data_IF_094801006471
#
_entry.id   IF_094801006471
#
_cell.length_a   1.000
_cell.length_b   1.000
_cell.length_c   1.000
_cell.angle_alpha   90.00
_cell.angle_beta   90.00
_cell.angle_gamma   90.00
#
_symmetry.space_group_name_H-M   'P 1'
#
loop_
_entity.id
_entity.type
_entity.pdbx_description
1 polymer ?
#
# COMPACT_ATOMS: atom_id res chain seq x y z
N UNK A 1 -17.03 19.05 18.75
CA UNK A 1 -17.25 17.91 17.32
C UNK A 1 -17.08 16.80 18.16
N UNK A 2 -18.19 16.25 17.90
CA UNK A 2 -18.84 14.74 18.74
C UNK A 2 -18.19 13.53 17.68
N UNK A 3 -17.57 12.84 18.42
CA UNK A 3 -16.20 11.84 18.38
C UNK A 3 -16.79 11.08 16.87
N UNK A 4 -17.47 10.77 17.13
CA UNK A 4 -18.59 9.90 16.25
C UNK A 4 -18.12 10.10 14.50
N UNK A 5 -18.28 11.35 14.22
CA UNK A 5 -18.07 11.23 12.44
C UNK A 5 -16.77 11.36 12.04
N UNK A 6 -15.61 11.70 12.92
CA UNK A 6 -14.30 11.33 12.93
C UNK A 6 -13.86 10.18 12.47
N UNK A 7 -14.37 9.64 13.88
CA UNK A 7 -14.77 7.78 14.03
C UNK A 7 -14.73 7.10 12.38
N UNK A 8 -15.67 7.89 11.18
CA UNK A 8 -16.36 7.12 10.34
C UNK A 8 -15.04 7.43 9.15
N UNK A 9 -14.60 8.07 8.89
CA UNK A 9 -12.88 8.31 8.33
C UNK A 9 -11.70 7.41 8.69
N UNK A 10 -11.64 7.62 9.82
CA UNK A 10 -10.80 6.94 10.93
C UNK A 10 -11.14 5.25 10.58
N UNK A 11 -12.30 4.95 10.77
CA UNK A 11 -12.63 3.71 10.59
C UNK A 11 -12.85 3.06 9.26
N UNK A 12 -12.73 3.92 8.27
CA UNK A 12 -13.14 3.42 6.80
C UNK A 12 -11.54 2.99 6.64
N UNK A 13 -10.19 3.65 7.01
CA UNK A 13 -8.76 3.61 7.19
C UNK A 13 -8.80 2.77 7.28
N UNK A 14 -9.32 2.38 8.78
CA UNK A 14 -8.97 1.14 10.00
C UNK A 14 -9.60 -0.09 9.16
N UNK A 15 -10.81 -0.21 8.44
CA UNK A 15 -11.31 -0.88 7.83
C UNK A 15 -10.87 -1.88 6.46
N UNK A 16 -10.29 -0.69 5.48
CA UNK A 16 -9.33 -0.99 4.43
C UNK A 16 -8.42 -1.55 4.79
N UNK A 17 -7.04 -1.16 5.85
CA UNK A 17 -6.28 -1.74 6.15
C UNK A 17 -6.75 -2.99 6.98
N UNK A 18 -7.68 -3.55 7.87
CA UNK A 18 -8.07 -4.62 8.56
C UNK A 18 -8.43 -5.57 7.66
N UNK A 19 -8.90 -5.36 6.71
CA UNK A 19 -9.16 -6.55 5.51
C UNK A 19 -8.24 -7.18 5.04
N UNK A 20 -7.27 -6.35 4.74
CA UNK A 20 -6.00 -6.72 4.07
C UNK A 20 -4.65 -7.26 5.29
N UNK A 21 -4.76 -7.20 6.65
CA UNK A 21 -4.12 -7.72 7.42
C UNK A 21 -4.11 -8.80 8.27
N UNK A 22 -5.69 -9.45 7.08
CA UNK A 22 -5.93 -10.94 7.72
C UNK A 22 -5.49 -11.54 6.51
N UNK A 23 -4.77 -11.18 5.37
CA UNK A 23 -4.83 -12.16 4.21
C UNK A 23 -3.19 -12.81 4.48
N UNK A 24 -2.93 -13.48 4.79
CA UNK A 24 -1.84 -14.09 5.02
C UNK A 24 -1.87 -15.48 3.66
N UNK A 25 -0.26 -16.11 3.36
CA UNK A 25 0.29 -16.66 2.52
C UNK A 25 0.78 -17.75 3.32
N UNK A 26 0.04 -19.04 2.67
CA UNK A 26 0.97 -20.40 3.53
C UNK A 26 1.63 -21.05 1.97
N UNK A 27 2.59 -21.50 2.34
CA UNK A 27 3.32 -22.43 1.21
C UNK A 27 3.30 -23.57 1.39
N UNK A 28 3.37 -24.16 0.05
CA UNK A 28 3.64 -25.61 0.11
C UNK A 28 4.99 -26.15 -0.86
N UNK A 29 5.20 -27.53 -1.01
CA UNK A 29 6.59 -27.99 -0.56
C UNK A 29 7.36 -27.73 -1.72
N UNK A 30 9.22 -27.35 -2.07
CA UNK A 30 9.95 -27.58 -2.97
C UNK A 30 11.43 -27.71 -2.37
N UNK A 31 12.30 -28.15 -2.82
CA UNK A 31 13.45 -28.33 -2.71
C UNK A 31 14.64 -27.22 -2.80
N UNK A 32 15.38 -27.59 -2.04
CA UNK A 32 16.55 -26.23 -0.96
C UNK A 32 17.95 -26.36 -1.91
N UNK A 33 18.20 -25.25 -2.87
CA UNK A 33 19.34 -25.21 -3.03
C UNK A 33 19.69 -23.83 -4.18
N UNK A 34 20.93 -22.69 -3.43
CA UNK A 34 21.78 -21.82 -4.41
C UNK A 34 21.51 -20.66 -3.74
N UNK A 35 23.50 -20.35 -3.54
CA UNK A 35 23.55 -19.33 -2.51
C UNK A 35 24.24 -18.38 -3.60
N UNK A 36 23.81 -16.94 -3.25
CA UNK A 36 24.53 -15.50 -3.54
C UNK A 36 25.39 -15.76 -4.99
N UNK A 37 25.23 -14.46 -5.70
CA UNK A 37 26.03 -12.93 -5.68
C UNK A 37 25.44 -12.22 -6.99
N UNK A 38 25.19 -10.75 -6.80
CA UNK A 38 25.15 -9.43 -7.33
C UNK A 38 24.40 -9.82 -8.49
N UNK A 39 23.32 -8.16 -8.68
CA UNK A 39 22.43 -7.60 -9.18
C UNK A 39 23.20 -7.62 -10.81
N UNK A 40 22.17 -8.24 -11.90
CA UNK A 40 21.85 -7.29 -13.34
C UNK A 40 20.97 -7.64 -13.74
N UNK A 41 20.55 -6.28 -14.45
CA UNK A 41 19.83 -6.17 -15.61
C UNK A 41 19.51 -8.24 -16.53
N UNK A 42 19.00 -8.49 -15.93
CA UNK A 42 19.53 -10.18 -16.33
C UNK A 42 18.54 -9.91 -17.48
N UNK A 43 18.57 -11.30 -18.49
CA UNK A 43 17.17 -11.76 -19.58
C UNK A 43 16.07 -12.28 -18.57
N UNK A 44 15.05 -11.48 -18.83
CA UNK A 44 14.09 -12.31 -18.86
C UNK A 44 13.42 -13.78 -18.93
N UNK A 45 13.20 -14.14 -17.72
CA UNK A 45 13.39 -15.95 -17.34
C UNK A 45 12.85 -16.36 -18.43
N UNK A 46 13.05 -17.50 -18.76
CA UNK A 46 12.82 -17.93 -20.16
C UNK A 46 11.04 -18.47 -19.80
N UNK A 47 10.45 -17.84 -20.53
CA UNK A 47 8.58 -18.21 -20.42
C UNK A 47 7.84 -17.05 -19.77
N UNK A 48 8.52 -15.94 -19.24
CA UNK A 48 7.83 -15.09 -18.71
C UNK A 48 7.80 -13.69 -19.68
N UNK A 49 6.93 -13.05 -19.62
CA UNK A 49 6.43 -12.22 -20.75
C UNK A 49 7.54 -10.34 -20.08
N UNK A 50 7.97 -9.87 -21.38
CA UNK A 50 8.64 -8.65 -20.68
C UNK A 50 7.63 -7.86 -20.66
N UNK A 51 6.66 -7.95 -20.41
CA UNK A 51 5.44 -6.71 -20.32
C UNK A 51 4.10 -7.87 -20.04
N UNK A 52 3.67 -7.28 -19.18
CA UNK A 52 2.21 -7.48 -18.82
C UNK A 52 1.24 -5.94 -18.55
N UNK A 53 0.59 -6.07 -19.76
CA UNK A 53 0.01 -5.23 -20.22
C UNK A 53 0.92 -3.90 -20.38
N UNK A 54 0.67 -2.78 -19.71
CA UNK A 54 1.77 -2.32 -19.95
C UNK A 54 3.03 -1.54 -19.06
N UNK A 55 3.26 -2.59 -18.06
CA UNK A 55 3.93 -2.34 -17.02
C UNK A 55 5.17 -3.29 -17.62
N UNK A 56 6.21 -3.05 -17.27
CA UNK A 56 7.36 -3.68 -18.10
C UNK A 56 7.96 -4.92 -16.43
N UNK A 57 8.84 -5.73 -17.20
CA UNK A 57 9.73 -6.80 -16.21
C UNK A 57 10.69 -5.94 -15.98
N UNK A 58 10.91 -6.13 -14.22
CA UNK A 58 12.42 -5.64 -13.81
C UNK A 58 12.57 -7.18 -12.84
N UNK A 59 14.01 -7.08 -12.74
CA UNK A 59 14.66 -8.10 -11.88
C UNK A 59 15.60 -7.29 -10.75
N UNK A 60 15.36 -7.84 -9.21
CA UNK A 60 15.95 -7.22 -8.29
C UNK A 60 16.98 -8.30 -7.16
N UNK A 61 17.22 -7.72 -6.40
CA UNK A 61 17.90 -8.77 -5.03
C UNK A 61 16.83 -9.69 -4.65
N UNK A 62 15.46 -9.67 -4.64
CA UNK A 62 14.73 -10.27 -3.91
C UNK A 62 13.08 -10.85 -4.61
N UNK A 63 13.40 -10.71 -5.73
CA UNK A 63 12.57 -11.58 -7.33
C UNK A 63 12.15 -10.14 -8.13
N UNK A 64 11.30 -10.57 -8.61
CA UNK A 64 10.49 -9.83 -9.73
C UNK A 64 9.70 -8.41 -9.47
N UNK A 65 9.65 -7.66 -10.37
CA UNK A 65 8.86 -6.69 -10.37
C UNK A 65 8.44 -6.31 -11.88
N UNK A 66 6.88 -6.50 -12.25
CA UNK A 66 6.39 -5.66 -12.82
C UNK A 66 5.35 -4.37 -12.53
N UNK A 67 6.03 -3.14 -13.19
CA UNK A 67 5.85 -1.71 -12.95
C UNK A 67 5.54 -1.06 -14.58
N UNK A 68 4.71 -0.07 -14.58
CA UNK A 68 3.99 1.17 -15.36
C UNK A 68 5.25 2.14 -15.51
N UNK A 69 6.10 2.60 -14.62
CA UNK A 69 7.11 3.10 -14.75
C UNK A 69 8.45 2.76 -13.69
N UNK A 70 9.42 2.52 -14.65
CA UNK A 70 10.70 2.44 -13.90
C UNK A 70 11.33 2.96 -12.40
N UNK A 71 10.74 4.59 -12.36
CA UNK A 71 10.96 5.31 -10.88
C UNK A 71 10.44 4.67 -9.80
N UNK A 72 8.83 3.83 -10.35
CA UNK A 72 8.17 3.23 -9.45
C UNK A 72 8.84 1.92 -8.43
N UNK A 73 9.85 1.13 -9.14
CA UNK A 73 10.50 0.39 -9.18
C UNK A 73 11.57 0.74 -7.52
N UNK A 74 12.33 1.69 -7.37
CA UNK A 74 13.25 1.70 -6.61
C UNK A 74 12.38 1.78 -5.71
N UNK A 75 11.20 2.33 -4.99
CA UNK A 75 10.84 3.03 -3.58
C UNK A 75 10.39 1.37 -3.03
N UNK A 76 9.48 0.71 -3.98
CA UNK A 76 9.55 -0.53 -3.71
C UNK A 76 10.58 -1.68 -3.48
N UNK A 77 11.79 -1.69 -4.18
CA UNK A 77 12.62 -2.01 -3.99
C UNK A 77 13.11 -1.88 -2.24
N UNK A 78 13.14 -0.44 -1.98
CA UNK A 78 14.24 0.13 -0.99
C UNK A 78 13.44 -0.40 0.55
N UNK A 79 11.77 -0.23 0.36
CA UNK A 79 11.21 -1.04 1.51
C UNK A 79 10.94 -2.31 1.40
N UNK A 80 11.15 -3.41 0.70
CA UNK A 80 11.05 -5.05 0.54
C UNK A 80 12.90 -4.93 1.08
N UNK A 81 13.63 -4.43 0.92
CA UNK A 81 15.37 -4.17 1.49
C UNK A 81 15.66 -3.97 3.23
N UNK A 82 14.53 -3.04 2.86
CA UNK A 82 14.05 -2.71 4.67
C UNK A 82 13.60 -3.67 5.69
N UNK A 83 12.23 -4.36 5.19
CA UNK A 83 11.78 -5.17 5.47
C UNK A 83 12.94 -6.65 5.76
N UNK A 84 13.33 -7.22 4.76
CA UNK A 84 14.45 -8.36 4.35
C UNK A 84 15.34 -7.88 5.55
N UNK A 85 15.93 -7.21 5.30
CA UNK A 85 16.83 -6.25 6.70
C UNK A 85 16.44 -6.84 8.18
N UNK A 86 14.76 -6.00 8.57
CA UNK A 86 14.19 -6.43 9.85
C UNK A 86 14.26 -7.78 9.94
N UNK A 87 13.55 -8.87 9.06
CA UNK A 87 12.94 -10.16 9.28
C UNK A 87 14.45 -11.12 9.73
N UNK A 88 15.82 -10.91 8.90
CA UNK A 88 16.79 -11.45 8.85
C UNK A 88 17.54 -11.44 9.69
N UNK A 89 17.29 -9.65 10.94
CA UNK A 89 17.53 -9.81 12.14
C UNK A 89 17.22 -10.53 13.14
N UNK A 90 15.66 -10.84 13.12
CA UNK A 90 15.32 -11.94 14.09
C UNK A 90 15.17 -12.94 13.23
N UNK A 91 16.05 -13.51 12.72
CA UNK A 91 16.77 -14.66 12.58
C UNK A 91 15.65 -15.92 11.66
N UNK A 92 15.12 -14.84 11.34
CA UNK A 92 14.36 -15.63 9.92
C UNK A 92 15.09 -15.82 8.77
N UNK A 93 14.42 -16.95 7.82
CA UNK A 93 15.31 -17.03 6.72
C UNK A 93 14.66 -16.26 5.43
N UNK A 94 15.55 -15.68 4.76
CA UNK A 94 14.79 -15.12 4.00
C UNK A 94 14.00 -16.22 2.82
N UNK A 95 13.19 -15.85 2.06
CA UNK A 95 12.21 -16.97 0.88
C UNK A 95 12.96 -16.15 -0.09
N UNK A 96 12.75 -17.43 -0.76
CA UNK A 96 13.43 -17.35 -2.13
C UNK A 96 12.54 -16.33 -3.00
N UNK A 97 13.14 -16.37 -4.24
CA UNK A 97 12.53 -15.35 -5.18
C UNK A 97 10.90 -14.53 -4.91
N UNK A 98 9.99 -13.85 -5.38
CA UNK A 98 8.99 -13.16 -5.23
C UNK A 98 8.98 -12.06 -6.53
N UNK A 99 7.79 -12.38 -6.55
CA UNK A 99 7.07 -11.46 -7.24
C UNK A 99 5.88 -10.39 -6.74
N UNK A 100 6.43 -9.27 -7.18
CA UNK A 100 5.52 -7.84 -6.90
C UNK A 100 5.12 -7.40 -9.00
N UNK A 101 3.52 -6.67 -8.42
CA UNK A 101 2.96 -6.61 -9.43
C UNK A 101 2.50 -5.09 -9.05
N UNK A 102 3.51 -3.80 -9.07
CA UNK A 102 3.24 -2.60 -8.78
C UNK A 102 1.88 -2.50 -9.24
N UNK A 103 1.02 -1.28 -8.42
CA UNK A 103 -0.60 -0.56 -9.27
C UNK A 103 0.35 0.94 -8.76
N UNK A 104 0.52 1.15 -10.49
CA UNK A 104 -0.03 2.88 -10.25
C UNK A 104 -0.67 3.61 -10.71
N UNK A 105 -0.91 5.11 -10.22
CA UNK A 105 -1.79 5.70 -9.96
C UNK A 105 -2.88 6.00 -11.70
N UNK A 106 -3.65 5.88 -11.53
CA UNK A 106 -4.43 6.37 -13.25
C UNK A 106 -3.89 4.53 -14.00
N UNK A 107 -3.69 3.49 -13.30
CA UNK A 107 -3.49 2.48 -14.32
C UNK A 107 -4.49 1.81 -13.78
N UNK A 108 -4.90 0.54 -15.37
CA UNK A 108 -5.59 -0.58 -14.44
C UNK A 108 -5.31 -1.27 -13.59
N UNK A 109 -5.93 -2.39 -12.44
CA UNK A 109 -5.49 -3.30 -11.59
C UNK A 109 -4.85 -4.28 -12.72
N UNK A 110 -4.06 -4.70 -11.97
CA UNK A 110 -3.23 -5.82 -12.87
C UNK A 110 -3.85 -7.47 -13.13
N UNK A 111 -5.39 -7.47 -12.03
CA UNK A 111 -5.99 -8.41 -13.07
C UNK A 111 -7.69 -7.78 -12.58
N UNK A 112 -8.33 -8.87 -13.17
CA UNK A 112 -9.85 -8.74 -13.03
C UNK A 112 -10.69 -8.83 -11.92
N UNK A 113 -10.60 -7.33 -11.10
CA UNK A 113 -11.23 -7.58 -10.21
C UNK A 113 -12.67 -8.58 -9.20
N UNK A 114 -13.78 -8.45 -10.71
CA UNK A 114 -14.64 -9.59 -9.79
C UNK A 114 -13.93 -11.13 -9.50
N UNK A 115 -13.14 -11.51 -10.74
CA UNK A 115 -12.43 -12.94 -10.50
C UNK A 115 -11.53 -12.46 -9.11
N UNK A 116 -11.09 -11.73 -9.09
CA UNK A 116 -9.77 -11.92 -7.86
C UNK A 116 -11.18 -11.73 -6.74
N UNK A 117 -12.01 -10.89 -6.37
CA UNK A 117 -12.64 -10.90 -5.09
C UNK A 117 -13.27 -12.60 -5.06
N UNK A 118 -13.60 -13.27 -6.47
CA UNK A 118 -14.15 -14.52 -6.08
C UNK A 118 -13.06 -15.55 -5.45
N UNK A 119 -11.42 -15.31 -5.92
CA UNK A 119 -10.55 -16.12 -5.75
C UNK A 119 -10.37 -15.89 -4.29
N UNK A 120 -10.94 -14.28 -3.59
CA UNK A 120 -10.23 -13.94 -1.84
C UNK A 120 -11.29 -14.77 -1.04
N UNK A 121 -12.79 -15.01 -1.98
CA UNK A 121 -13.85 -15.59 -0.92
C UNK A 121 -13.73 -17.10 -0.80
N UNK A 122 -12.68 -17.47 -1.70
CA UNK A 122 -12.26 -19.21 -1.42
C UNK A 122 -11.50 -19.04 -0.09
N UNK A 123 -12.16 -20.41 0.85
CA UNK A 123 -11.58 -20.67 1.99
C UNK A 123 -9.75 -21.04 1.89
N UNK A 124 -9.57 -20.42 2.97
CA UNK A 124 -7.59 -20.37 3.06
C UNK A 124 -7.89 -21.79 3.58
N UNK A 125 -7.43 -23.31 3.37
CA UNK A 125 -6.99 -23.94 3.67
C UNK A 125 -6.04 -24.06 4.83
N UNK A 126 -5.40 -23.18 5.59
CA UNK A 126 -4.54 -22.81 5.90
C UNK A 126 -5.06 -22.35 7.03
N UNK A 127 -6.06 -21.79 7.59
CA UNK A 127 -6.68 -20.90 8.38
C UNK A 127 -7.74 -21.72 9.34
N UNK A 128 -7.79 -21.54 10.31
CA UNK A 128 -8.89 -21.80 11.61
C UNK A 128 -9.86 -21.34 10.40
N UNK A 129 -11.64 -21.81 10.81
CA UNK A 129 -12.18 -21.68 10.31
C UNK A 129 -13.07 -20.38 10.97
N UNK A 130 -12.55 -19.73 11.89
CA UNK A 130 -12.82 -18.88 12.43
C UNK A 130 -12.02 -17.52 11.64
N UNK A 131 -11.08 -17.57 11.64
CA UNK A 131 -9.94 -16.57 10.93
C UNK A 131 -10.58 -16.74 9.01
N UNK A 132 -10.63 -17.57 8.80
CA UNK A 132 -11.49 -17.57 7.58
C UNK A 132 -12.92 -16.89 7.23
N UNK A 133 -14.24 -17.42 8.34
CA UNK A 133 -14.91 -16.37 7.95
C UNK A 133 -14.82 -14.93 8.74
N UNK A 134 -13.84 -14.74 9.23
CA UNK A 134 -13.84 -13.06 9.83
C UNK A 134 -12.99 -12.36 8.44
N UNK A 135 -12.27 -13.19 7.68
CA UNK A 135 -11.47 -12.77 6.62
C UNK A 135 -12.69 -12.55 5.21
N UNK A 136 -13.49 -13.03 5.08
CA UNK A 136 -14.86 -13.43 4.19
C UNK A 136 -15.78 -12.53 4.66
N UNK A 137 -16.00 -12.05 6.00
CA UNK A 137 -16.92 -11.04 6.21
C UNK A 137 -16.44 -9.67 6.02
N UNK A 138 -15.05 -9.41 6.19
CA UNK A 138 -14.39 -8.34 5.84
C UNK A 138 -14.82 -7.82 4.03
N UNK A 139 -14.20 -8.87 3.69
CA UNK A 139 -14.07 -9.06 2.58
C UNK A 139 -15.35 -7.96 1.77
N UNK A 140 -16.80 -9.27 2.15
CA UNK A 140 -17.58 -8.70 1.98
C UNK A 140 -18.40 -7.08 2.44
N UNK A 141 -17.59 -6.85 3.82
CA UNK A 141 -18.37 -5.46 4.46
C UNK A 141 -17.68 -4.36 3.57
N UNK A 142 -16.45 -4.66 2.93
CA UNK A 142 -15.62 -3.79 2.13
C UNK A 142 -15.90 -3.72 0.75
N UNK A 143 -16.73 -4.55 0.10
CA UNK A 143 -17.80 -4.73 -1.20
C UNK A 143 -18.93 -4.05 -1.25
N UNK A 144 -20.03 -4.51 -0.01
CA UNK A 144 -20.74 -3.41 0.59
C UNK A 144 -20.71 -1.70 0.51
N UNK A 145 -19.58 -1.87 1.17
CA UNK A 145 -19.20 -0.08 1.56
C UNK A 145 -18.63 0.60 0.30
N UNK A 146 -18.05 0.10 -0.06
CA UNK A 146 -17.60 0.57 -1.58
C UNK A 146 -18.69 1.12 -2.50
N UNK A 147 -19.53 0.08 -2.61
CA UNK A 147 -20.92 0.10 -3.49
C UNK A 147 -21.38 1.64 -2.87
N UNK A 148 -21.91 1.25 -1.13
CA UNK A 148 -22.55 2.41 -0.63
C UNK A 148 -22.08 3.80 -0.85
N UNK A 149 -20.52 3.68 -1.24
CA UNK A 149 -19.84 4.99 -1.48
C UNK A 149 -19.56 5.64 -2.93
N UNK A 150 -20.38 4.42 -4.00
CA UNK A 150 -20.22 4.87 -5.20
C UNK A 150 -18.58 4.52 -5.76
N UNK A 151 -18.03 4.42 -5.30
CA UNK A 151 -16.58 3.97 -5.15
C UNK A 151 -16.22 2.67 -5.96
N UNK A 152 -15.08 2.39 -7.28
CA UNK A 152 -14.86 1.47 -7.73
C UNK A 152 -14.10 0.69 -6.74
N UNK A 153 -14.41 -0.32 -6.66
CA UNK A 153 -12.85 -1.13 -5.39
C UNK A 153 -11.54 -1.24 -6.15
N UNK A 154 -11.30 -0.84 -7.16
CA UNK A 154 -9.79 -0.81 -7.28
C UNK A 154 -9.58 -0.02 -6.41
N UNK A 155 -10.17 1.04 -5.59
CA UNK A 155 -9.60 2.26 -5.18
C UNK A 155 -9.31 1.75 -3.68
N UNK A 156 -10.05 0.74 -3.69
CA UNK A 156 -10.35 0.47 -2.09
C UNK A 156 -8.57 -0.76 -1.92
N UNK A 157 -8.86 -1.48 -3.15
CA UNK A 157 -7.82 -2.41 -3.22
C UNK A 157 -6.34 -2.04 -3.29
N UNK A 158 -6.13 -0.64 -3.80
CA UNK A 158 -5.16 0.38 -3.86
C UNK A 158 -4.76 0.69 -2.79
N UNK A 159 -5.23 0.58 -1.69
CA UNK A 159 -4.67 1.10 -0.40
C UNK A 159 -3.95 0.17 0.50
N UNK A 160 -4.02 -0.97 -0.17
CA UNK A 160 -3.10 -1.86 0.69
C UNK A 160 -2.22 -2.67 -0.13
N UNK A 161 -1.05 -3.12 0.37
CA UNK A 161 -0.55 -4.43 -0.33
C UNK A 161 -1.65 -5.70 -0.16
N UNK A 162 -1.57 -6.24 -0.98
CA UNK A 162 -2.41 -7.83 -1.06
C UNK A 162 -1.51 -8.58 -1.36
N UNK A 163 -1.15 -9.51 -0.79
CA UNK A 163 -0.68 -11.20 -0.87
C UNK A 163 -1.79 -11.76 -1.73
N UNK A 164 -0.60 -12.46 -2.85
CA UNK A 164 -1.49 -13.70 -4.24
C UNK A 164 -0.57 -15.06 -3.88
N UNK A 165 -1.54 -16.00 -3.81
CA UNK A 165 -1.00 -17.34 -3.72
C UNK A 165 -0.35 -17.88 -4.99
N UNK A 166 1.04 -17.77 -5.32
CA UNK A 166 1.67 -17.82 -6.58
C UNK A 166 0.69 -18.60 -7.48
N UNK A 167 -0.01 -19.91 -7.43
CA UNK A 167 -0.11 -20.92 -7.76
C UNK A 167 -1.55 -20.60 -8.63
N UNK A 168 -2.55 -19.70 -7.55
CA UNK A 168 -3.34 -18.52 -8.35
C UNK A 168 -3.26 -17.83 -9.14
N UNK A 169 -2.02 -17.04 -9.20
CA UNK A 169 -1.93 -16.11 -10.22
C UNK A 169 -1.55 -16.02 -11.44
N UNK A 170 -1.71 -17.67 -12.20
CA UNK A 170 -2.06 -17.75 -13.24
C UNK A 170 -3.26 -17.73 -14.21
N UNK A 171 -4.25 -18.05 -12.77
CA UNK A 171 -5.57 -18.21 -13.10
C UNK A 171 -6.27 -16.77 -12.71
N UNK A 172 -5.74 -15.54 -12.44
CA UNK A 172 -5.76 -14.18 -12.16
C UNK A 172 -5.26 -13.59 -13.31
N UNK A 173 -4.32 -13.45 -13.97
CA UNK A 173 -3.17 -12.62 -14.45
C UNK A 173 -2.82 -13.22 -15.93
N UNK A 174 -3.56 -13.00 -16.55
CA UNK A 174 -2.90 -13.33 -18.39
C UNK A 174 -1.60 -13.04 -18.56
N UNK A 175 -1.05 -14.13 -18.98
CA UNK A 175 0.18 -14.11 -19.63
C UNK A 175 1.44 -14.55 -18.70
N UNK A 176 1.36 -14.56 -17.30
CA UNK A 176 1.83 -15.29 -16.47
C UNK A 176 2.12 -16.67 -16.87
N UNK A 177 3.47 -17.07 -16.40
CA UNK A 177 3.58 -18.91 -16.40
C UNK A 177 3.04 -19.67 -15.66
N UNK A 178 2.24 -20.73 -15.92
CA UNK A 178 1.53 -21.50 -15.35
C UNK A 178 1.85 -22.04 -14.64
N UNK A 179 3.46 -22.56 -14.02
CA UNK A 179 4.34 -22.95 -13.29
C UNK A 179 4.90 -21.74 -12.29
N UNK A 180 4.26 -20.99 -12.14
CA UNK A 180 4.85 -19.70 -10.91
C UNK A 180 5.33 -20.05 -10.01
N UNK A 181 4.34 -20.78 -9.37
CA UNK A 181 4.46 -21.00 -8.10
C UNK A 181 5.70 -22.17 -7.50
N UNK A 182 6.70 -22.71 -8.88
CA UNK A 182 7.80 -23.13 -9.32
C UNK A 182 8.68 -22.37 -8.91
N UNK A 183 8.65 -21.15 -9.47
CA UNK A 183 9.78 -20.49 -9.73
C UNK A 183 9.50 -19.20 -8.40
N UNK A 184 8.89 -18.61 -8.10
CA UNK A 184 8.14 -17.82 -6.71
C UNK A 184 7.99 -18.12 -6.03
N UNK A 185 7.85 -18.17 -4.73
CA UNK A 185 7.95 -18.36 -3.06
C UNK A 185 6.40 -17.10 -2.69
N UNK A 186 6.83 -16.06 -3.04
CA UNK A 186 5.26 -15.56 -2.60
C UNK A 186 5.37 -14.62 -3.78
N UNK A 187 3.84 -13.65 -3.91
CA UNK A 187 3.17 -13.32 -4.71
C UNK A 187 2.88 -11.98 -3.95
N UNK A 188 2.37 -10.50 -4.84
CA UNK A 188 1.88 -9.50 -3.98
C UNK A 188 1.36 -8.67 -5.31
N UNK A 189 -0.07 -7.70 -4.96
CA UNK A 189 0.04 -6.98 -5.32
C UNK A 189 0.26 -5.74 -4.65
N UNK A 190 1.04 -4.43 -5.42
CA UNK A 190 2.13 -3.78 -4.52
C UNK A 190 1.22 -2.25 -5.03
N UNK A 191 0.73 -1.13 -4.14
CA UNK A 191 0.39 0.25 -4.47
C UNK A 191 1.46 0.78 -4.74
N UNK A 192 1.86 1.52 -5.24
CA UNK A 192 2.99 2.51 -5.56
C UNK A 192 2.71 3.83 -4.56
N UNK A 193 3.60 5.16 -4.11
CA UNK A 193 2.93 5.81 -3.60
C UNK A 193 2.46 6.65 -4.13
N UNK A 194 2.46 7.13 -5.34
CA UNK A 194 1.72 8.10 -6.10
C UNK A 194 -0.44 7.17 -6.09
N UNK A 195 -0.21 6.02 -6.20
CA UNK A 195 -1.55 5.15 -6.48
C UNK A 195 -2.19 5.42 -4.55
N UNK A 196 -1.16 5.31 -3.43
CA UNK A 196 -1.45 5.25 -2.42
C UNK A 196 -2.23 7.14 -2.09
N UNK A 197 -1.41 7.69 -2.82
CA UNK A 197 -2.31 9.04 -2.91
C UNK A 197 -3.26 9.12 -3.26
N UNK A 198 -3.19 8.95 -4.48
CA UNK A 198 -4.33 9.19 -5.23
C UNK A 198 -5.68 8.00 -4.93
N UNK A 199 -5.85 6.99 -4.73
CA UNK A 199 -6.85 6.28 -3.94
C UNK A 199 -7.15 6.73 -2.47
N UNK A 200 -6.14 7.47 -1.43
CA UNK A 200 -6.42 8.18 -0.21
C UNK A 200 -7.24 9.14 -0.61
N UNK A 201 -6.96 10.01 -1.88
CA UNK A 201 -7.58 11.19 -2.07
C UNK A 201 -9.14 10.95 -2.01
N UNK A 202 -8.99 9.94 -3.46
CA UNK A 202 -10.43 9.66 -3.71
C UNK A 202 -11.54 8.68 -2.65
N UNK A 203 -10.70 8.21 -1.88
CA UNK A 203 -11.54 7.59 -0.22
C UNK A 203 -12.33 8.86 0.49
N UNK A 204 -11.58 9.67 0.79
CA UNK A 204 -11.83 10.67 1.23
C UNK A 204 -12.09 12.10 1.13
N UNK A 205 -12.92 12.34 -0.48
CA UNK A 205 -13.17 13.30 -0.81
C UNK A 205 -14.93 12.76 -0.92
N UNK A 206 -14.77 10.93 -1.18
CA UNK A 206 -15.87 10.43 -1.49
C UNK A 206 -16.57 10.57 0.48
N UNK A 207 -15.62 10.66 1.68
CA UNK A 207 -16.42 10.04 2.69
C UNK A 207 -16.72 11.33 3.08
N UNK A 208 -15.72 12.75 2.51
CA UNK A 208 -16.36 14.42 2.92
C UNK A 208 -18.05 14.69 2.34
N UNK A 209 -18.24 13.63 1.18
CA UNK A 209 -19.63 13.98 0.01
C UNK A 209 -20.94 13.42 1.14
N UNK A 210 -20.52 12.17 1.36
CA UNK A 210 -21.34 11.27 2.51
C UNK A 210 -21.44 11.70 3.87
N UNK A 211 -20.57 12.64 4.62
CA UNK A 211 -20.41 12.89 5.89
C UNK A 211 -21.45 14.13 5.76
N UNK A 212 -21.37 14.87 4.59
CA UNK A 212 -22.48 16.67 4.54
C UNK A 212 -21.61 17.34 5.68
N UNK A 213 -20.11 17.77 5.96
CA UNK A 213 -20.31 18.83 6.88
C UNK A 213 -20.61 19.97 6.74
N UNK A 214 -20.59 20.86 7.67
CA UNK A 214 -21.11 22.06 7.59
C UNK A 214 -20.29 23.05 6.78
N UNK A 215 -20.38 24.42 6.57
CA UNK A 215 -19.89 25.16 5.90
C UNK A 215 -18.21 25.25 6.68
N UNK A 216 -18.83 25.53 8.13
CA UNK A 216 -17.84 25.63 9.21
C UNK A 216 -16.48 24.49 9.06
N UNK A 217 -17.54 23.54 9.08
CA UNK A 217 -16.54 22.08 9.53
C UNK A 217 -16.07 21.99 7.68
N UNK A 218 -16.56 22.45 6.78
CA UNK A 218 -15.61 22.53 5.00
C UNK A 218 -14.47 23.38 5.64
N UNK A 219 -14.70 24.42 6.06
CA UNK A 219 -13.23 25.18 5.91
C UNK A 219 -12.33 24.48 6.87
N UNK A 220 -12.78 24.03 8.54
CA UNK A 220 -11.77 23.39 8.94
C UNK A 220 -10.68 22.38 8.04
N UNK A 221 -11.46 21.10 7.29
CA UNK A 221 -10.68 20.66 6.86
C UNK A 221 -10.38 20.86 5.83
N UNK A 222 -10.79 21.83 4.86
CA UNK A 222 -9.76 22.38 4.05
C UNK A 222 -8.60 23.18 4.06
N UNK A 223 -8.14 23.12 5.92
CA UNK A 223 -7.38 23.93 5.85
C UNK A 223 -6.66 22.80 6.01
N UNK A 224 -7.12 21.74 7.05
CA UNK A 224 -6.35 20.69 7.74
C UNK A 224 -5.89 19.23 6.73
N UNK A 225 -6.35 19.86 5.36
CA UNK A 225 -6.17 18.59 4.47
C UNK A 225 -5.07 18.33 4.19
N UNK A 226 -4.27 19.29 3.54
CA UNK A 226 -2.81 18.63 3.28
C UNK A 226 -2.12 17.78 4.59
N UNK A 227 -2.27 18.54 5.29
CA UNK A 227 -1.40 17.43 6.96
C UNK A 227 -2.53 15.96 7.08
N UNK A 228 -3.69 15.99 6.66
CA UNK A 228 -4.70 14.92 7.13
C UNK A 228 -4.09 13.77 5.97
N UNK A 229 -3.82 14.35 4.42
CA UNK A 229 -3.78 13.50 3.21
C UNK A 229 -1.95 13.23 3.74
N UNK A 230 -1.05 13.97 3.67
CA UNK A 230 0.29 13.54 4.22
C UNK A 230 0.48 12.16 5.12
N UNK A 231 -0.46 12.58 6.44
CA UNK A 231 -0.26 11.60 7.46
C UNK A 231 -1.51 9.76 7.30
N UNK A 232 -2.59 10.35 6.30
CA UNK A 232 -3.07 8.90 6.04
C UNK A 232 -2.14 8.63 4.75
N UNK A 233 -1.67 8.94 3.93
CA UNK A 233 -0.79 8.19 3.20
C UNK A 233 0.84 8.08 4.25
N UNK A 234 1.45 8.41 4.97
CA UNK A 234 2.54 7.26 5.81
C UNK A 234 2.06 6.51 6.42
N UNK A 235 0.33 6.26 7.04
CA UNK A 235 0.01 4.92 7.89
C UNK A 235 -0.10 4.23 6.90
N UNK A 236 -0.55 4.72 5.42
CA UNK A 236 -0.34 3.54 4.44
C UNK A 236 0.72 3.30 3.94
N UNK A 237 1.70 3.47 3.66
CA UNK A 237 3.17 3.36 3.75
C UNK A 237 3.67 2.36 4.54
N UNK A 238 3.52 2.90 5.74
CA UNK A 238 3.68 1.69 7.04
C UNK A 238 2.73 0.44 7.09
N UNK A 239 1.51 0.31 6.67
CA UNK A 239 0.59 -0.55 6.07
C UNK A 239 1.15 -1.21 5.00
N UNK A 240 1.64 -0.89 3.91
CA UNK A 240 2.47 -1.52 3.10
C UNK A 240 3.62 -2.24 3.68
N UNK A 241 4.38 -1.38 4.80
CA UNK A 241 5.51 -2.26 5.44
C UNK A 241 5.48 -3.63 6.05
N UNK A 242 4.22 -3.33 6.92
CA UNK A 242 3.83 -4.37 7.48
C UNK A 242 3.39 -5.43 6.72
N UNK A 243 3.12 -5.22 5.79
CA UNK A 243 2.24 -6.04 4.58
C UNK A 243 3.44 -6.91 4.29
N UNK A 244 4.86 -6.50 3.72
CA UNK A 244 5.60 -7.52 3.14
C UNK A 244 6.47 -7.87 4.63
N UNK A 245 6.49 -7.69 5.70
CA UNK A 245 7.17 -8.12 6.92
C UNK A 245 6.09 -9.60 7.43
N UNK A 246 5.05 -9.36 6.84
CA UNK A 246 4.00 -10.37 7.76
C UNK A 246 3.81 -11.21 6.60
N UNK A 247 3.83 -10.53 5.12
CA UNK A 247 4.46 -11.66 4.30
C UNK A 247 5.33 -12.98 4.16
N UNK A 248 6.56 -12.16 4.54
CA UNK A 248 8.26 -13.15 4.43
C UNK A 248 7.68 -14.04 5.75
N UNK A 249 7.50 -13.70 6.85
CA UNK A 249 7.08 -14.40 8.15
C UNK A 249 6.21 -15.21 7.56
N UNK A 250 5.25 -15.17 6.77
CA UNK A 250 4.29 -15.54 6.21
C UNK A 250 4.47 -17.23 5.75
N UNK A 251 5.54 -17.17 5.09
CA UNK A 251 6.57 -18.18 3.82
C UNK A 251 7.18 -19.17 4.61
N UNK A 252 8.13 -17.91 6.17
CA UNK A 252 9.11 -19.40 6.61
C UNK A 252 8.29 -20.35 7.77
N UNK A 253 8.19 -21.82 7.69
CA UNK A 253 7.36 -22.88 7.64
C UNK A 253 8.45 -23.18 9.47
N UNK A 254 9.12 -22.84 9.51
CA UNK A 254 9.71 -22.85 11.01
C UNK A 254 9.39 -22.35 12.30
N UNK A 255 8.45 -20.87 11.59
CA UNK A 255 7.60 -20.46 12.64
C UNK A 255 6.40 -20.60 12.90
N UNK A 256 5.84 -20.99 14.22
CA UNK A 256 4.37 -21.45 14.87
C UNK A 256 3.92 -20.07 14.40
N UNK A 257 2.48 -20.57 13.91
CA UNK A 257 1.20 -19.22 13.95
C UNK A 257 1.41 -18.36 15.20
N UNK A 258 1.81 -18.48 15.97
CA UNK A 258 1.91 -17.78 17.80
C UNK A 258 3.12 -17.00 17.29
N UNK A 259 3.99 -17.48 17.35
CA UNK A 259 5.48 -16.27 17.12
C UNK A 259 5.14 -15.86 15.98
N UNK A 260 4.94 -16.06 14.92
CA UNK A 260 4.64 -14.90 13.28
C UNK A 260 3.60 -13.95 13.88
N UNK A 261 2.56 -14.28 15.00
CA UNK A 261 1.63 -13.03 15.70
C UNK A 261 2.35 -12.31 16.80
N UNK A 262 3.22 -12.57 17.35
CA UNK A 262 4.02 -11.67 18.10
C UNK A 262 4.83 -11.32 17.65
N UNK A 263 5.86 -11.40 16.72
CA UNK A 263 6.21 -10.62 15.71
C UNK A 263 5.88 -9.78 14.77
N UNK A 264 5.08 -9.76 14.03
CA UNK A 264 3.68 -9.48 13.35
C UNK A 264 3.37 -7.64 14.75
N UNK A 265 3.17 -8.27 15.60
CA UNK A 265 2.35 -7.52 17.10
C UNK A 265 3.78 -6.21 17.08
N UNK A 266 5.03 -7.03 17.53
CA UNK A 266 5.94 -5.96 18.03
C UNK A 266 6.43 -5.40 16.39
N UNK A 267 6.38 -5.72 15.22
CA UNK A 267 6.70 -4.98 14.17
C UNK A 267 5.41 -3.58 13.87
N UNK A 268 4.49 -3.98 14.39
CA UNK A 268 3.27 -2.84 14.21
C UNK A 268 3.73 -1.75 15.16
N UNK A 269 4.15 -1.87 16.80
CA UNK A 269 4.48 -1.23 17.30
C UNK A 269 5.54 -0.39 17.19
N UNK A 270 6.74 -0.73 16.44
CA UNK A 270 8.17 -0.61 15.75
C UNK A 270 7.65 0.60 14.74
N UNK A 271 6.31 0.46 13.86
CA UNK A 271 6.05 1.39 13.20
C UNK A 271 5.24 2.22 13.58
N UNK A 272 4.77 2.64 14.48
CA UNK A 272 4.06 3.22 15.27
C UNK A 272 2.56 3.17 14.89
N UNK A 273 2.24 1.91 14.75
CA UNK A 273 0.78 2.06 13.55
C UNK A 273 -0.01 1.62 15.12
N UNK A 274 0.12 1.55 16.25
CA UNK A 274 -0.80 1.37 17.40
C UNK A 274 -0.61 2.98 18.22
N UNK A 275 0.20 3.70 17.88
CA UNK A 275 0.26 4.81 18.78
C UNK A 275 -1.06 5.73 18.51
N UNK A 276 -1.48 6.13 19.43
CA UNK A 276 -2.93 6.64 19.70
C UNK A 276 -2.22 8.88 18.98
N UNK A 277 -3.00 9.37 18.33
CA UNK A 277 -2.40 10.95 17.83
C UNK A 277 -1.90 11.43 18.74
N UNK A 278 -0.91 11.49 19.37
CA UNK A 278 -0.41 12.59 19.93
C UNK A 278 -1.29 14.41 19.99
N UNK A 279 -2.31 14.38 21.01
CA UNK A 279 -2.88 15.64 20.76
C UNK A 279 -1.36 16.82 20.47
N UNK A 280 -0.62 16.62 21.16
CA UNK A 280 0.55 17.97 21.33
C UNK A 280 1.56 17.95 20.34
N UNK A 281 1.02 17.18 19.03
CA UNK A 281 1.94 17.24 17.87
C UNK A 281 2.21 18.45 17.32
N UNK A 282 2.38 19.34 17.06
CA UNK A 282 2.02 20.58 16.55
C UNK A 282 1.77 20.45 14.62
N UNK A 283 1.88 18.51 14.37
CA UNK A 283 1.25 18.31 12.79
C UNK A 283 0.03 18.38 13.10
N UNK A 284 -0.57 18.21 14.23
CA UNK A 284 -1.99 17.75 14.93
C UNK A 284 -2.79 19.20 15.50
N UNK A 285 -2.22 19.82 15.64
CA UNK A 285 -2.54 20.71 16.43
C UNK A 285 -3.93 21.97 15.20
N UNK A 286 -5.24 22.10 15.56
CA UNK A 286 -5.33 22.99 14.79
C UNK A 286 -5.00 24.72 14.51
N UNK A 287 -5.15 25.12 13.65
CA UNK A 287 -4.08 26.68 13.68
C UNK A 287 -4.91 27.42 14.27
N UNK A 288 -4.06 28.30 14.88
CA UNK A 288 -4.83 29.33 16.33
C UNK A 288 -5.76 30.28 15.43
N UNK A 289 -6.91 30.19 15.32
CA UNK A 289 -7.71 30.91 14.60
C UNK A 289 -7.61 32.89 15.29
N UNK A 290 -6.55 33.07 16.21
CA UNK A 290 -6.13 34.63 16.45
C UNK A 290 -4.94 34.49 16.16
N UNK A 291 -4.10 33.07 15.42
CA UNK A 291 -2.44 33.69 14.88
C UNK A 291 -2.85 34.58 14.12
N UNK A 292 -2.67 36.20 14.63
CA UNK A 292 -1.97 37.42 13.95
C UNK A 292 -0.99 36.80 12.29
N UNK A 293 -1.01 37.52 11.66
CA UNK A 293 -0.32 37.00 10.38
C UNK A 293 1.09 37.50 11.13
N UNK A 294 2.01 36.80 11.07
CA UNK A 294 3.74 36.68 11.46
C UNK A 294 3.75 38.11 10.83
N UNK A 295 3.97 39.40 11.23
CA UNK A 295 4.96 40.62 10.53
C UNK A 295 5.93 40.01 9.75
N UNK A 296 5.90 39.98 8.16
CA UNK A 296 6.78 39.94 6.91
C UNK A 296 7.78 41.04 7.12
N UNK A 297 8.81 40.76 8.03
CA UNK A 297 9.78 41.76 7.88
C UNK A 297 10.83 40.93 6.38
N UNK A 298 9.93 41.04 5.35
CA UNK A 298 10.54 41.42 4.32
C UNK A 298 11.40 42.42 3.75
N UNK A 299 12.65 42.58 3.61
CA UNK A 299 13.01 43.71 2.94
C UNK A 299 12.60 43.75 1.46
N UNK A 300 12.05 44.98 1.01
CA UNK A 300 11.35 45.37 0.03
C UNK A 300 12.83 45.57 -0.87
N UNK A 301 12.88 44.43 -1.67
CA UNK A 301 13.35 44.77 -3.02
C UNK A 301 12.48 45.57 -4.45
N UNK A 302 12.67 46.69 -4.19
CA UNK A 302 12.28 47.64 -5.27
C UNK A 302 13.21 46.67 -7.25
N UNK A 303 12.18 46.56 -7.45
CA UNK A 303 12.18 45.99 -8.87
C UNK A 303 11.97 47.50 -9.70
N UNK A 304 12.71 47.85 -10.53
CA UNK A 304 12.79 48.95 -10.83
C UNK A 304 12.53 48.48 -12.60
N UNK A 305 11.56 48.71 -12.95
CA UNK A 305 10.86 48.06 -14.61
C UNK A 305 11.85 49.55 -15.27
N UNK A 306 12.29 48.97 -15.86
CA UNK A 306 13.03 49.65 -17.41
C UNK A 306 11.99 48.57 -19.00
N UNK A 307 11.14 49.43 -19.11
CA UNK A 307 10.67 49.15 -20.32
C UNK A 307 11.52 49.47 -21.36
N UNK A 308 11.78 48.70 -22.37
CA UNK A 308 12.19 48.75 -23.64
C UNK A 308 11.38 49.81 -24.83
N UNK A 309 11.69 51.01 -24.44
CA UNK A 309 11.15 52.17 -25.99
C UNK A 309 11.62 51.02 -27.12
N UNK A 310 10.41 51.10 -28.12
CA UNK A 310 10.69 50.60 -29.66
C UNK A 310 10.62 52.23 -29.82
N UNK A 311 11.93 52.77 -30.66
CA UNK A 311 12.08 53.94 -32.06
C UNK A 311 13.00 53.42 -32.87
N UNK A 312 12.82 53.34 -34.27
CA UNK A 312 13.56 53.27 -35.34
C UNK A 312 14.86 54.07 -35.11
N UNK A 313 15.61 53.74 -35.85
CA UNK A 313 16.27 54.34 -36.89
C UNK A 313 17.42 53.36 -37.44
#
# INVERSE_FOLDING_TARGET
MTKRRLLVVGGLVAAGAACFLLLRPAGRDAPAGASREAAPDGPVPSGWPSRLGERVFHEFEFGFVYAGDGASVDPLRDVLATVAEDVRQEGVAMPGAGLILAVDAKEPYPCEIPRFIEQMKKADPNRTDEESAKGLKAILDAQKQTEELGLDMSVVLSLALIPIEPKVVGELIDGLPVDLDRRVQWCVICPTDGCLQTAFKALFDVGLKKAKPSMAQRAAIAVMRPAMERKGVEIMKKGRQLGFYSLLLGVDKNLSAEQKRRMIASYREKLGLNEKPDPNDPSNAPPDPHAKPADSNAPSVSIDTQRPDRSAA
#
